data_IF_810512674824
#
_entry.id   IF_810512674824
#
_cell.length_a   1.000
_cell.length_b   1.000
_cell.length_c   1.000
_cell.angle_alpha   90.00
_cell.angle_beta   90.00
_cell.angle_gamma   90.00
#
_symmetry.space_group_name_H-M   'P 1'
#
loop_
_entity.id
_entity.type
_entity.pdbx_description
1 polymer ?
#
# COMPACT_ATOMS: atom_id res chain seq x y z
N UNK A 1 5.44 -37.95 5.30
CA UNK A 1 6.46 -37.81 3.51
C UNK A 1 5.10 -37.52 2.58
N UNK A 2 4.82 -36.22 2.29
CA UNK A 2 3.19 -36.35 1.15
C UNK A 2 4.18 -36.85 0.02
N UNK A 3 3.85 -37.52 -0.55
CA UNK A 3 4.43 -38.12 -2.03
C UNK A 3 3.22 -37.06 -3.11
N UNK A 4 3.96 -36.01 -3.90
CA UNK A 4 3.82 -35.00 -4.51
C UNK A 4 3.47 -35.22 -6.36
N UNK A 5 4.10 -36.30 -6.52
CA UNK A 5 3.82 -36.71 -7.95
C UNK A 5 4.48 -38.53 -7.77
N UNK A 6 3.77 -39.44 -8.43
CA UNK A 6 3.77 -40.56 -8.79
C UNK A 6 3.34 -41.02 -10.16
N UNK A 7 4.00 -42.15 -10.66
CA UNK A 7 3.68 -42.90 -12.04
C UNK A 7 3.56 -43.89 -11.78
N UNK A 8 2.13 -44.60 -13.36
CA UNK A 8 2.23 -45.92 -13.25
C UNK A 8 2.23 -46.14 -14.50
N UNK A 9 3.31 -47.45 -14.43
CA UNK A 9 3.15 -48.37 -16.08
C UNK A 9 2.66 -49.14 -15.66
N UNK A 10 1.67 -49.35 -17.11
CA UNK A 10 1.36 -50.88 -16.86
C UNK A 10 0.98 -50.96 -18.37
N UNK A 11 1.38 -52.87 -19.16
CA UNK A 11 0.98 -52.78 -20.50
C UNK A 11 -0.33 -53.17 -20.55
N UNK A 12 -0.59 -53.50 -21.75
CA UNK A 12 -2.16 -53.42 -22.20
C UNK A 12 -2.25 -53.84 -23.50
N UNK A 13 -2.98 -54.73 -24.08
CA UNK A 13 -3.22 -55.16 -25.12
C UNK A 13 -2.73 -54.75 -26.29
N UNK A 14 -3.12 -53.12 -26.31
CA UNK A 14 -2.41 -52.16 -27.13
C UNK A 14 -1.27 -51.77 -27.45
N UNK A 15 -0.54 -51.95 -26.28
CA UNK A 15 1.12 -51.05 -25.77
C UNK A 15 1.34 -50.77 -24.68
N UNK A 16 2.12 -49.97 -24.22
CA UNK A 16 2.44 -49.84 -23.01
C UNK A 16 1.94 -48.67 -22.22
N UNK A 17 0.99 -48.30 -21.36
CA UNK A 17 0.19 -47.18 -20.81
C UNK A 17 0.77 -46.99 -19.08
N UNK A 18 1.12 -45.21 -19.55
CA UNK A 18 1.85 -44.78 -18.57
C UNK A 18 0.42 -43.55 -18.27
N UNK A 19 0.84 -43.53 -16.80
CA UNK A 19 -0.41 -42.60 -16.12
C UNK A 19 0.41 -41.91 -15.46
N UNK A 20 0.70 -40.58 -15.50
CA UNK A 20 1.56 -39.70 -14.39
C UNK A 20 0.02 -39.10 -13.41
N UNK A 21 0.76 -39.42 -12.38
CA UNK A 21 -0.17 -38.69 -11.00
C UNK A 21 0.15 -37.82 -10.52
N UNK A 22 -0.29 -36.66 -10.33
CA UNK A 22 -0.13 -35.29 -9.85
C UNK A 22 -0.51 -34.76 -8.53
N UNK A 23 -0.35 -34.20 -7.09
CA UNK A 23 -1.14 -33.59 -6.70
C UNK A 23 -1.11 -32.18 -6.67
N UNK A 24 -2.67 -31.68 -6.88
CA UNK A 24 -2.56 -30.24 -7.43
C UNK A 24 -2.20 -29.25 -6.54
N UNK A 25 -2.00 -29.71 -5.44
CA UNK A 25 -1.35 -28.67 -4.23
C UNK A 25 -0.27 -27.31 -4.76
N UNK A 26 0.33 -28.16 -5.65
CA UNK A 26 1.62 -27.13 -5.75
C UNK A 26 1.51 -26.70 -7.58
N UNK A 27 1.62 -25.88 -7.80
CA UNK A 27 1.49 -25.14 -9.50
C UNK A 27 1.69 -25.71 -10.24
N UNK A 28 2.99 -26.23 -10.35
CA UNK A 28 3.71 -26.93 -11.38
C UNK A 28 4.12 -28.31 -11.24
N UNK A 29 2.81 -28.94 -10.05
CA UNK A 29 3.61 -30.42 -10.10
C UNK A 29 2.80 -31.51 -11.45
N UNK A 30 1.72 -30.73 -12.32
CA UNK A 30 1.55 -31.12 -13.56
C UNK A 30 2.34 -31.15 -14.16
N UNK A 31 3.09 -30.09 -14.46
CA UNK A 31 3.97 -29.97 -15.50
C UNK A 31 5.35 -30.81 -15.00
N UNK A 32 5.89 -30.94 -14.09
CA UNK A 32 6.88 -31.74 -13.43
C UNK A 32 6.84 -33.36 -13.26
N UNK A 33 5.08 -33.58 -13.23
CA UNK A 33 5.08 -35.29 -12.90
C UNK A 33 5.09 -35.44 -14.75
N UNK A 34 4.78 -34.59 -15.37
CA UNK A 34 5.08 -35.33 -17.19
C UNK A 34 6.37 -35.21 -17.91
N UNK A 35 7.24 -33.92 -17.13
CA UNK A 35 8.87 -33.73 -17.73
C UNK A 35 9.61 -34.95 -16.76
N UNK A 36 9.39 -35.77 -15.59
CA UNK A 36 9.61 -36.66 -15.28
C UNK A 36 9.37 -38.09 -15.78
N UNK A 37 8.25 -38.15 -16.44
CA UNK A 37 7.88 -39.57 -17.17
C UNK A 37 8.46 -39.22 -18.23
N UNK A 38 8.64 -38.15 -18.82
CA UNK A 38 9.15 -37.80 -20.44
C UNK A 38 11.19 -38.67 -20.30
N UNK A 39 11.37 -37.74 -19.30
CA UNK A 39 12.63 -38.43 -18.62
C UNK A 39 13.48 -39.80 -18.72
N UNK A 40 12.28 -40.43 -17.84
CA UNK A 40 12.19 -41.71 -17.85
C UNK A 40 12.41 -42.51 -19.06
N UNK A 41 11.36 -42.25 -20.03
CA UNK A 41 11.14 -43.00 -21.19
C UNK A 41 12.58 -43.04 -21.83
N UNK A 42 13.33 -41.54 -21.89
CA UNK A 42 14.35 -41.36 -23.08
C UNK A 42 15.48 -41.82 -22.39
N UNK A 43 15.46 -41.88 -20.84
CA UNK A 43 16.03 -43.11 -20.42
C UNK A 43 16.50 -44.64 -20.68
N UNK A 44 15.30 -44.77 -20.52
CA UNK A 44 15.20 -46.15 -21.03
C UNK A 44 15.78 -46.74 -22.70
N UNK A 45 15.36 -45.62 -23.59
CA UNK A 45 15.90 -46.03 -24.87
C UNK A 45 16.94 -46.21 -25.15
N UNK A 46 17.51 -44.62 -24.91
CA UNK A 46 19.04 -44.19 -25.39
C UNK A 46 19.87 -44.67 -24.57
N UNK A 47 19.57 -45.22 -23.39
CA UNK A 47 20.37 -46.29 -22.31
C UNK A 47 21.57 -45.62 -21.71
N UNK A 48 21.64 -44.64 -20.97
CA UNK A 48 22.38 -43.89 -20.49
C UNK A 48 21.99 -43.17 -19.12
N UNK A 49 22.96 -41.83 -18.79
CA UNK A 49 22.24 -41.00 -17.54
C UNK A 49 21.71 -39.39 -18.60
N UNK A 50 20.78 -39.88 -19.18
CA UNK A 50 20.19 -38.82 -19.75
C UNK A 50 19.66 -37.66 -18.97
N UNK A 51 19.59 -36.56 -18.40
CA UNK A 51 19.01 -35.62 -18.07
C UNK A 51 18.01 -34.37 -18.52
N UNK A 52 16.25 -34.90 -18.58
CA UNK A 52 15.60 -33.98 -19.27
C UNK A 52 15.28 -32.55 -18.12
N UNK A 53 15.80 -31.50 -18.97
CA UNK A 53 15.39 -30.11 -17.60
C UNK A 53 14.15 -29.23 -18.59
N UNK A 54 12.98 -29.45 -18.38
CA UNK A 54 12.42 -28.20 -18.58
C UNK A 54 12.00 -26.96 -17.78
N UNK A 55 12.05 -25.94 -18.16
CA UNK A 55 12.28 -24.55 -17.90
C UNK A 55 10.76 -23.63 -17.95
N UNK A 56 9.98 -23.30 -17.42
CA UNK A 56 8.95 -22.19 -18.15
C UNK A 56 8.95 -20.82 -17.94
N UNK A 57 9.46 -19.93 -18.90
CA UNK A 57 9.86 -19.16 -18.94
C UNK A 57 8.62 -18.10 -19.34
N UNK A 58 7.71 -17.61 -18.68
CA UNK A 58 6.73 -16.20 -18.66
C UNK A 58 6.87 -15.51 -19.99
N UNK A 59 6.43 -15.51 -21.49
CA UNK A 59 6.82 -14.45 -22.20
C UNK A 59 6.78 -13.04 -21.48
N UNK A 60 7.44 -12.46 -21.93
CA UNK A 60 7.42 -10.47 -21.55
C UNK A 60 6.02 -10.09 -21.64
N UNK A 61 5.52 -9.34 -20.23
CA UNK A 61 4.41 -9.01 -19.97
C UNK A 61 4.55 -7.55 -21.54
N UNK A 62 3.51 -7.38 -22.29
CA UNK A 62 3.15 -6.27 -22.90
C UNK A 62 2.82 -5.41 -21.62
N UNK A 63 3.27 -3.75 -21.91
CA UNK A 63 3.01 -2.41 -21.77
C UNK A 63 1.38 -2.70 -20.95
N UNK A 64 0.72 -3.07 -21.99
CA UNK A 64 -0.90 -2.67 -21.25
C UNK A 64 -0.89 -4.10 -20.06
N UNK A 65 -0.40 -5.26 -19.85
CA UNK A 65 -0.60 -6.25 -19.12
C UNK A 65 -0.19 -5.89 -17.17
N UNK A 66 1.06 -4.74 -17.91
CA UNK A 66 1.80 -4.26 -16.89
C UNK A 66 1.15 -3.15 -16.17
N UNK A 67 0.00 -2.42 -16.53
CA UNK A 67 -0.97 -1.96 -15.88
C UNK A 67 -2.00 -2.38 -15.57
N UNK A 68 -2.72 -3.44 -15.45
CA UNK A 68 -3.62 -4.45 -15.18
C UNK A 68 -2.54 -4.81 -13.60
N UNK A 69 -1.22 -5.74 -14.08
CA UNK A 69 -0.72 -6.64 -12.99
C UNK A 69 0.42 -5.57 -12.06
N UNK A 70 0.70 -3.78 -12.17
CA UNK A 70 1.57 -3.09 -11.64
C UNK A 70 0.41 -2.30 -10.90
N UNK A 71 -0.88 -2.61 -11.00
CA UNK A 71 -2.23 -2.49 -10.48
C UNK A 71 -2.06 -3.12 -9.12
N UNK A 72 -1.09 -2.77 -8.08
CA UNK A 72 -1.24 -3.13 -6.65
C UNK A 72 -2.80 -3.43 -6.80
N UNK A 73 -2.93 -4.75 -6.07
CA UNK A 73 -4.55 -4.81 -5.94
C UNK A 73 -5.11 -3.74 -5.36
N UNK A 74 -6.11 -3.46 -5.89
CA UNK A 74 -6.86 -2.09 -5.81
C UNK A 74 -7.62 -2.15 -4.43
N UNK A 75 -7.63 -3.16 -3.56
CA UNK A 75 -7.90 -3.47 -2.66
C UNK A 75 -6.65 -3.06 -1.23
N UNK A 76 -5.05 -3.27 -2.01
CA UNK A 76 -4.65 -2.90 -1.35
C UNK A 76 -4.59 -1.15 -1.31
N UNK A 77 -4.42 -0.71 -2.66
CA UNK A 77 -4.53 0.91 -3.04
C UNK A 77 -5.16 1.82 -1.87
N UNK A 78 -6.88 0.36 -1.71
CA UNK A 78 -7.76 1.41 -1.16
C UNK A 78 -7.26 1.36 0.60
N UNK A 79 -6.60 0.64 0.40
CA UNK A 79 -6.22 0.17 2.13
C UNK A 79 -5.34 1.07 2.58
N UNK A 80 -3.96 1.21 1.60
CA UNK A 80 -3.25 2.58 2.35
C UNK A 80 -3.99 3.55 2.31
N UNK A 81 -5.06 4.66 0.62
CA UNK A 81 -5.39 5.55 0.88
C UNK A 81 -6.40 5.67 2.18
N UNK A 82 -7.24 4.74 2.60
CA UNK A 82 -7.85 4.65 3.87
C UNK A 82 -7.05 5.50 4.93
N UNK A 83 -6.17 4.28 5.20
CA UNK A 83 -4.76 4.31 6.66
C UNK A 83 -4.43 6.04 6.17
N UNK A 84 -3.88 6.74 5.43
CA UNK A 84 -3.89 7.65 5.16
C UNK A 84 -4.83 8.89 5.68
N UNK A 85 -6.02 8.60 4.93
CA UNK A 85 -6.77 9.35 5.32
C UNK A 85 -6.95 9.40 6.32
N UNK A 86 -7.27 8.56 7.47
CA UNK A 86 -7.50 8.46 8.74
C UNK A 86 -6.44 9.20 9.32
N UNK A 87 -5.01 9.12 9.56
CA UNK A 87 -4.05 9.54 9.62
C UNK A 87 -3.94 11.52 9.56
N UNK A 88 -4.36 11.70 8.53
CA UNK A 88 -4.44 12.82 7.73
C UNK A 88 -5.72 13.87 8.69
N UNK A 89 -7.07 13.09 8.34
CA UNK A 89 -7.77 13.44 9.49
C UNK A 89 -8.08 13.73 10.72
N UNK A 90 -7.15 12.57 11.72
CA UNK A 90 -7.00 12.89 13.39
C UNK A 90 -5.97 14.17 13.45
N UNK A 91 -4.51 13.88 12.58
CA UNK A 91 -4.06 14.94 12.55
C UNK A 91 -4.35 16.83 12.43
N UNK A 92 -5.80 16.53 11.54
CA UNK A 92 -6.18 18.21 11.02
C UNK A 92 -6.68 18.86 12.17
N UNK A 93 -7.45 17.61 13.38
CA UNK A 93 -8.21 18.00 13.96
C UNK A 93 -7.67 18.10 15.35
N UNK A 94 -6.49 17.51 15.65
CA UNK A 94 -5.49 17.80 16.70
C UNK A 94 -5.36 18.99 16.86
N UNK A 95 -4.95 19.53 15.84
CA UNK A 95 -5.00 21.34 15.69
C UNK A 95 -6.03 22.36 16.12
N UNK A 96 -7.42 21.48 16.04
CA UNK A 96 -8.81 22.61 16.73
C UNK A 96 -8.24 22.84 18.41
N UNK A 97 -8.12 21.72 18.75
CA UNK A 97 -7.95 21.83 20.22
C UNK A 97 -6.96 22.79 20.94
N UNK A 98 -5.89 23.53 19.66
CA UNK A 98 -5.62 24.38 20.77
C UNK A 98 -6.11 25.85 20.01
N UNK A 99 -6.76 25.48 18.53
CA UNK A 99 -7.36 26.87 18.36
C UNK A 99 -8.64 27.17 19.04
N UNK A 100 -9.48 25.97 19.96
CA UNK A 100 -10.24 26.51 21.05
C UNK A 100 -10.05 26.72 22.06
N UNK A 101 -8.69 26.45 22.48
CA UNK A 101 -8.41 26.51 23.94
C UNK A 101 -7.18 28.00 23.82
N UNK A 102 -7.20 28.55 22.64
CA UNK A 102 -6.80 29.85 22.45
C UNK A 102 -7.48 31.04 22.49
N UNK A 103 -8.70 30.43 22.41
CA UNK A 103 -9.83 31.76 21.91
C UNK A 103 -10.72 31.69 23.62
N UNK A 104 -10.46 30.23 23.99
CA UNK A 104 -11.03 30.36 25.47
C UNK A 104 -10.03 30.69 26.82
N UNK A 105 -8.83 31.32 26.34
CA UNK A 105 -7.58 31.51 27.60
C UNK A 105 -7.03 33.29 26.72
N UNK A 106 -7.49 33.90 25.83
CA UNK A 106 -6.97 34.61 25.16
C UNK A 106 -5.54 34.81 24.80
N UNK A 107 -5.05 33.65 24.74
CA UNK A 107 -3.40 32.89 24.90
C UNK A 107 -3.03 33.95 23.40
N UNK A 108 -3.33 33.84 22.41
CA UNK A 108 -3.06 35.11 21.21
C UNK A 108 -2.60 36.12 21.81
N UNK A 109 -3.19 37.36 22.96
CA UNK A 109 -2.65 38.25 23.47
C UNK A 109 -1.37 38.03 24.01
N UNK A 110 -0.88 37.05 24.81
CA UNK A 110 -0.09 36.83 25.98
C UNK A 110 1.23 36.69 24.62
N UNK A 111 0.95 35.55 23.39
CA UNK A 111 2.08 35.71 22.67
C UNK A 111 2.74 36.99 21.64
N UNK A 112 1.42 37.48 21.60
CA UNK A 112 1.41 39.01 20.87
C UNK A 112 2.35 39.69 22.22
N UNK A 113 2.35 39.90 23.46
CA UNK A 113 3.02 40.75 24.26
C UNK A 113 4.39 39.91 24.69
N UNK A 114 4.48 38.74 24.53
CA UNK A 114 5.47 37.80 24.81
C UNK A 114 6.84 38.22 23.77
N UNK A 115 6.33 38.96 22.67
CA UNK A 115 7.43 39.53 21.35
C UNK A 115 7.50 38.07 20.61
N UNK A 116 7.12 37.06 20.27
CA UNK A 116 7.21 35.41 20.27
C UNK A 116 7.18 35.74 18.26
N UNK A 117 8.24 35.34 17.64
CA UNK A 117 8.51 35.67 16.22
C UNK A 117 7.59 35.06 15.39
N UNK A 118 6.46 34.88 14.66
CA UNK A 118 5.63 34.10 13.84
C UNK A 118 6.44 33.46 13.19
N UNK A 119 7.87 33.68 12.50
CA UNK A 119 8.73 33.13 11.81
C UNK A 119 8.75 32.03 12.36
N UNK A 120 9.50 32.01 13.60
CA UNK A 120 10.01 30.81 14.05
C UNK A 120 9.14 29.48 14.20
N UNK A 121 8.23 29.86 14.46
CA UNK A 121 7.06 28.66 14.47
C UNK A 121 7.11 27.58 13.42
N UNK A 122 6.85 28.89 11.63
CA UNK A 122 6.63 27.97 10.27
C UNK A 122 8.25 27.34 10.47
N UNK A 123 9.36 27.80 10.63
CA UNK A 123 10.60 27.00 10.57
C UNK A 123 10.99 25.54 11.43
N UNK A 124 9.94 26.12 12.53
CA UNK A 124 10.11 24.29 13.39
C UNK A 124 9.23 23.21 12.60
N UNK A 125 8.26 23.81 12.19
CA UNK A 125 7.06 22.70 11.43
C UNK A 125 7.61 22.35 10.02
N UNK A 126 8.73 23.65 9.57
CA UNK A 126 9.27 22.68 8.50
C UNK A 126 10.25 21.82 8.66
N UNK A 127 10.99 22.24 9.61
CA UNK A 127 11.97 21.38 10.12
C UNK A 127 11.28 19.52 10.47
N UNK A 128 10.08 19.71 11.35
CA UNK A 128 9.39 18.33 11.46
C UNK A 128 9.41 17.88 10.25
N UNK A 129 8.43 18.67 9.29
CA UNK A 129 8.34 17.90 7.89
C UNK A 129 9.92 17.14 6.77
N UNK A 130 10.38 17.97 7.40
CA UNK A 130 11.96 17.66 6.67
C UNK A 130 12.57 16.25 7.73
N UNK A 131 12.53 16.35 8.51
CA UNK A 131 12.71 15.10 9.42
C UNK A 131 11.83 13.67 9.21
N UNK A 132 10.43 13.82 8.72
CA UNK A 132 10.12 12.65 8.24
C UNK A 132 10.70 12.13 6.80
N UNK A 133 11.89 11.49 7.23
CA UNK A 133 12.26 10.62 5.98
C UNK A 133 11.72 9.46 6.20
N UNK A 134 10.88 9.47 4.80
CA UNK A 134 10.19 8.19 4.74
C UNK A 134 11.49 7.43 3.66
N UNK A 135 11.53 6.36 4.32
CA UNK A 135 12.70 5.49 3.43
C UNK A 135 12.17 4.74 2.17
N UNK A 136 11.34 5.19 1.91
CA UNK A 136 10.65 4.34 0.84
C UNK A 136 11.12 4.91 -0.62
N UNK A 137 11.28 6.65 -0.63
CA UNK A 137 11.25 7.38 -1.47
C UNK A 137 12.59 7.66 -1.74
N UNK A 138 13.21 6.95 -2.52
CA UNK A 138 14.86 6.97 -2.94
C UNK A 138 15.07 8.34 -3.68
N UNK A 139 14.13 8.67 -4.72
CA UNK A 139 14.16 10.16 -5.80
C UNK A 139 14.06 10.82 -5.11
N UNK A 140 14.75 12.02 -5.06
CA UNK A 140 14.69 13.90 -4.34
C UNK A 140 13.09 14.30 -5.60
N UNK A 141 13.25 13.92 -6.76
CA UNK A 141 11.87 14.63 -6.96
C UNK A 141 10.68 13.61 -6.64
N UNK A 142 10.34 12.81 -6.54
CA UNK A 142 9.46 12.11 -5.70
C UNK A 142 9.02 12.70 -4.15
N UNK A 143 9.75 13.05 -3.41
CA UNK A 143 10.23 13.02 -2.46
C UNK A 143 9.66 14.89 -2.24
N UNK A 144 10.32 15.11 -3.36
CA UNK A 144 9.69 16.70 -3.37
C UNK A 144 8.02 17.12 -3.84
N UNK A 145 7.59 16.11 -4.50
CA UNK A 145 5.97 16.10 -5.13
C UNK A 145 5.60 16.07 -3.71
N UNK A 146 6.07 14.63 -2.74
CA UNK A 146 5.35 14.11 -1.54
C UNK A 146 4.88 15.53 -0.71
N UNK A 147 5.99 16.10 -0.43
CA UNK A 147 6.15 17.52 -0.11
C UNK A 147 4.89 18.66 0.06
N UNK A 148 5.40 18.94 -1.33
CA UNK A 148 4.50 19.78 -1.74
C UNK A 148 2.99 19.52 -1.80
N UNK A 149 2.13 18.37 -1.97
CA UNK A 149 0.91 17.73 -1.67
C UNK A 149 0.54 18.10 0.12
N UNK A 150 1.72 17.47 0.57
CA UNK A 150 1.08 17.78 2.29
C UNK A 150 1.36 19.21 2.82
N UNK A 151 2.48 20.17 2.18
CA UNK A 151 2.36 21.29 2.45
C UNK A 151 1.10 22.29 1.99
N UNK A 152 1.00 22.40 0.52
CA UNK A 152 -0.28 22.74 -0.06
C UNK A 152 -1.77 21.95 0.61
N UNK A 153 -1.96 20.97 0.80
CA UNK A 153 -3.18 20.51 1.93
C UNK A 153 -3.04 21.31 3.75
N UNK A 154 -2.02 20.96 3.91
CA UNK A 154 -1.71 21.80 4.91
C UNK A 154 -2.08 23.09 5.06
N UNK A 155 -1.46 24.48 3.88
CA UNK A 155 -1.91 25.32 4.24
C UNK A 155 -3.78 25.69 3.54
N UNK A 156 -3.72 25.14 2.67
CA UNK A 156 -5.45 25.09 2.16
C UNK A 156 -6.45 24.65 3.61
N UNK A 157 -5.67 23.68 4.40
CA UNK A 157 -7.04 23.26 5.56
C UNK A 157 -6.92 24.07 6.48
N UNK A 158 -5.59 24.56 7.27
CA UNK A 158 -5.32 25.19 8.45
C UNK A 158 -6.70 26.59 8.53
N UNK A 159 -6.97 27.62 7.41
CA UNK A 159 -7.54 28.48 7.26
C UNK A 159 -9.36 27.77 7.33
N UNK A 160 -9.28 26.54 6.87
CA UNK A 160 -10.76 25.82 7.25
C UNK A 160 -11.41 25.94 8.38
N UNK A 161 -9.92 24.74 9.54
CA UNK A 161 -10.03 24.56 10.39
C UNK A 161 -10.49 25.15 11.66
N UNK A 162 -9.74 26.78 11.36
CA UNK A 162 -9.92 27.73 12.24
C UNK A 162 -11.38 28.71 11.72
N UNK A 163 -11.65 28.88 11.02
CA UNK A 163 -13.25 28.86 10.64
C UNK A 163 -14.16 28.31 11.56
N UNK A 164 -14.04 26.91 11.61
CA UNK A 164 -14.90 25.33 11.77
C UNK A 164 -14.48 25.82 13.48
N UNK A 165 -13.83 25.98 14.18
CA UNK A 165 -13.04 26.05 16.06
C UNK A 165 -13.97 27.78 16.42
N UNK A 166 -14.43 28.68 15.45
CA UNK A 166 -15.18 29.55 15.89
C UNK A 166 -16.61 28.96 16.78
N UNK A 167 -17.50 28.26 15.64
CA UNK A 167 -18.80 27.50 16.59
C UNK A 167 -18.59 26.57 17.64
N UNK A 168 -17.13 26.09 18.20
CA UNK A 168 -17.04 25.64 18.94
C UNK A 168 -16.68 25.93 20.95
N UNK A 169 -16.98 25.80 22.04
CA UNK A 169 -16.58 26.50 22.90
C UNK A 169 -15.88 24.89 23.68
N UNK A 170 -16.04 23.85 23.46
CA UNK A 170 -15.67 23.00 24.27
C UNK A 170 -14.18 22.44 23.12
N UNK A 171 -13.01 22.16 23.35
CA UNK A 171 -11.67 21.39 22.74
C UNK A 171 -12.20 19.84 22.28
N UNK A 172 -12.68 18.95 23.49
CA UNK A 172 -13.09 17.93 23.37
C UNK A 172 -14.22 17.48 22.45
N UNK A 173 -14.99 18.55 22.47
CA UNK A 173 -16.72 18.58 20.97
C UNK A 173 -16.11 18.61 19.69
N UNK A 174 -15.39 19.88 19.79
CA UNK A 174 -14.59 20.03 18.34
C UNK A 174 -13.57 18.86 17.87
N UNK A 175 -13.01 18.71 18.59
CA UNK A 175 -11.97 17.43 18.32
C UNK A 175 -12.71 16.34 17.60
N UNK A 176 -13.57 15.81 18.03
CA UNK A 176 -14.51 14.79 17.76
C UNK A 176 -15.60 14.99 16.16
N UNK A 177 -16.24 16.40 16.30
CA UNK A 177 -16.93 16.22 15.66
C UNK A 177 -16.05 16.52 14.43
N UNK A 178 -15.10 17.34 14.32
CA UNK A 178 -13.98 17.78 12.93
C UNK A 178 -13.28 16.57 12.44
N UNK A 179 -12.94 15.90 13.52
CA UNK A 179 -12.39 14.37 12.89
C UNK A 179 -13.44 13.71 12.35
N UNK A 180 -14.47 13.68 12.72
CA UNK A 180 -15.88 12.92 12.26
C UNK A 180 -16.19 13.58 10.72
N UNK A 181 -16.26 14.93 10.91
CA UNK A 181 -16.89 16.09 9.36
C UNK A 181 -15.75 15.57 8.43
N UNK A 182 -14.43 15.29 8.66
CA UNK A 182 -12.86 15.20 7.54
C UNK A 182 -13.23 13.95 7.28
N UNK A 183 -13.36 12.84 8.34
CA UNK A 183 -13.70 11.60 7.59
C UNK A 183 -14.63 11.32 6.51
N UNK A 184 -16.06 11.88 7.16
CA UNK A 184 -17.06 11.88 6.38
C UNK A 184 -17.06 12.19 4.63
N UNK A 185 -16.21 13.57 4.80
CA UNK A 185 -16.37 14.14 3.63
C UNK A 185 -14.80 13.55 2.78
N UNK A 186 -14.13 13.10 3.52
CA UNK A 186 -12.70 12.29 2.52
C UNK A 186 -13.35 10.96 2.03
N UNK A 187 -14.15 10.18 2.63
CA UNK A 187 -14.82 8.77 2.06
C UNK A 187 -15.43 9.46 1.19
N UNK A 188 -16.76 10.15 1.47
CA UNK A 188 -17.81 10.31 0.18
C UNK A 188 -16.68 11.02 -0.98
N UNK A 189 -15.81 11.83 -0.99
CA UNK A 189 -14.36 12.13 -2.31
C UNK A 189 -14.17 10.96 -2.83
N UNK A 190 -13.62 9.90 -1.69
CA UNK A 190 -12.89 9.48 -2.88
C UNK A 190 -13.76 7.60 -3.34
N UNK A 191 -15.10 8.26 -3.04
CA UNK A 191 -16.08 6.88 -3.96
C UNK A 191 -16.44 7.60 -4.69
N UNK A 192 -17.29 8.92 -5.10
CA UNK A 192 -17.17 9.55 -5.88
C UNK A 192 -16.19 9.72 -7.01
N UNK A 193 -14.97 9.69 -7.18
CA UNK A 193 -13.71 10.11 -8.29
C UNK A 193 -13.84 8.17 -8.43
#
# INVERSE_FOLDING_TARGET
MYYIISAIFGMDENGMKIIAMFNNQAYHSSAISVSLVDETIIKYIVGGEFQLRIWNDPFPRKHFDNIQAVGFDMSEQTQVSNNIQFSVAFLLASFIIFLVKEQSTNFKHIQQISGLNMFQYWTILCAIIYWLDVTSYREWEQQGRLFLIFATHGFASLPLIYICSLFFRNSATAYVRLALYTLILGTTTFLVI
#
